data_IF_007592198347
#
_entry.id   IF_007592198347
#
_cell.length_a   1.000
_cell.length_b   1.000
_cell.length_c   1.000
_cell.angle_alpha   90.00
_cell.angle_beta   90.00
_cell.angle_gamma   90.00
#
_symmetry.space_group_name_H-M   'P 1'
#
loop_
_entity.id
_entity.type
_entity.pdbx_description
1 polymer ?
#
# COMPACT_ATOMS: atom_id res chain seq x y z
N UNK A 1 -12.02 14.67 8.39
CA UNK A 1 -12.19 13.89 7.58
C UNK A 1 -12.87 12.69 7.91
N UNK A 2 -14.13 12.14 6.94
CA UNK A 2 -14.73 10.85 7.09
C UNK A 2 -13.65 9.93 6.75
N UNK A 3 -13.62 8.42 7.12
CA UNK A 3 -12.94 7.42 6.37
C UNK A 3 -13.65 6.55 6.59
N UNK A 4 -13.87 5.36 5.44
CA UNK A 4 -14.06 4.32 5.46
C UNK A 4 -13.29 2.90 5.23
N UNK A 5 -13.29 1.85 5.98
CA UNK A 5 -12.79 0.68 6.00
C UNK A 5 -13.40 -0.13 4.95
N UNK A 6 -12.60 -0.87 3.79
CA UNK A 6 -12.74 -1.32 2.96
C UNK A 6 -11.90 -2.47 2.80
N UNK A 7 -12.22 -3.85 2.44
CA UNK A 7 -11.58 -5.35 2.73
C UNK A 7 -11.06 -5.53 1.15
N UNK A 8 -9.69 -5.47 0.87
CA UNK A 8 -9.81 -5.62 -0.67
C UNK A 8 -8.30 -6.74 -1.20
N UNK A 9 -7.92 -6.09 -2.03
CA UNK A 9 -6.67 -6.97 -2.54
C UNK A 9 -5.71 -5.91 -3.24
N UNK A 10 -4.65 -5.89 -3.06
CA UNK A 10 -3.21 -5.02 -3.64
C UNK A 10 -2.27 -5.69 -3.95
N UNK A 11 -2.00 -5.04 -5.78
CA UNK A 11 -1.18 -6.04 -6.82
C UNK A 11 0.28 -5.13 -6.61
N UNK A 12 1.23 -5.86 -5.97
CA UNK A 12 2.50 -5.13 -6.07
C UNK A 12 3.56 -5.82 -7.16
N UNK A 13 3.87 -5.54 -7.96
CA UNK A 13 5.14 -6.49 -8.70
C UNK A 13 4.49 -7.61 -9.13
N UNK A 14 3.50 -7.76 -9.49
CA UNK A 14 2.41 -8.72 -10.23
C UNK A 14 1.75 -10.27 -8.95
N UNK A 15 2.50 -9.54 -7.34
CA UNK A 15 1.82 -10.21 -6.66
C UNK A 15 0.63 -9.62 -5.99
N UNK A 16 -0.17 -10.18 -5.88
CA UNK A 16 -2.03 -10.01 -4.85
C UNK A 16 -1.50 -9.66 -3.26
N UNK A 17 -1.69 -9.14 -2.47
CA UNK A 17 -1.92 -9.16 -1.06
C UNK A 17 -3.04 -8.79 -0.66
N UNK A 18 -4.09 -9.68 0.10
CA UNK A 18 -4.74 -9.12 1.00
C UNK A 18 -4.66 -8.44 2.00
N UNK A 19 -5.27 -6.94 1.95
CA UNK A 19 -5.33 -6.04 2.33
C UNK A 19 -6.38 -5.11 3.06
N UNK A 20 -6.38 -5.10 4.29
CA UNK A 20 -7.68 -3.80 4.62
C UNK A 20 -6.57 -2.23 4.29
N UNK A 21 -7.82 -1.40 3.64
CA UNK A 21 -7.45 0.02 3.59
C UNK A 21 -8.33 0.80 3.74
N UNK A 22 -7.81 1.99 4.30
CA UNK A 22 -8.84 3.15 4.43
C UNK A 22 -9.43 3.84 3.13
N UNK A 23 -10.74 4.31 2.86
CA UNK A 23 -10.43 4.97 1.72
C UNK A 23 -10.42 6.31 2.28
N UNK A 24 -9.98 7.15 1.99
CA UNK A 24 -9.91 8.63 2.66
C UNK A 24 -10.45 9.67 1.73
N UNK A 25 -11.62 10.48 1.86
CA UNK A 25 -12.49 11.28 1.07
C UNK A 25 -11.22 12.60 1.36
N UNK A 26 -10.36 12.79 0.68
CA UNK A 26 -9.71 13.99 0.62
C UNK A 26 -10.60 14.95 -0.43
N UNK A 27 -10.72 16.06 0.42
CA UNK A 27 -11.76 16.81 -0.62
C UNK A 27 -11.22 17.74 -1.27
N UNK A 28 -10.85 17.23 -2.94
CA UNK A 28 -10.18 18.06 -3.98
C UNK A 28 -10.60 17.10 -5.07
N UNK A 29 -11.31 18.18 -5.28
CA UNK A 29 -12.68 17.99 -6.30
C UNK A 29 -12.01 18.01 -7.83
N UNK A 30 -11.08 17.64 -8.17
CA UNK A 30 -10.26 17.74 -9.87
C UNK A 30 -9.92 16.46 -10.45
N UNK A 31 -9.42 15.15 -9.49
CA UNK A 31 -8.62 14.33 -9.94
C UNK A 31 -9.35 12.88 -9.59
N UNK A 32 -10.29 12.14 -9.96
CA UNK A 32 -10.39 10.75 -10.01
C UNK A 32 -8.78 9.72 -10.56
N UNK A 33 -8.31 11.15 -10.81
CA UNK A 33 -7.31 9.78 -11.56
C UNK A 33 -5.80 9.78 -10.74
N UNK A 34 -5.66 10.64 -9.52
CA UNK A 34 -4.53 10.52 -8.89
C UNK A 34 -5.31 10.16 -7.35
N UNK A 35 -5.58 8.81 -7.27
CA UNK A 35 -5.83 8.39 -5.81
C UNK A 35 -4.45 7.76 -4.68
N UNK A 36 -4.08 8.56 -3.89
CA UNK A 36 -3.23 7.90 -3.41
C UNK A 36 -3.16 7.13 -2.29
N UNK A 37 -2.34 5.56 -2.54
CA UNK A 37 -2.74 4.84 -1.80
C UNK A 37 -1.70 4.92 -0.94
N UNK A 38 -2.08 4.97 0.60
CA UNK A 38 -0.96 4.92 1.72
C UNK A 38 -1.02 3.67 2.15
N UNK A 39 0.34 2.98 2.08
CA UNK A 39 0.12 1.55 3.19
C UNK A 39 0.85 2.52 4.27
N UNK A 40 -0.09 1.88 5.29
CA UNK A 40 0.21 1.71 6.87
C UNK A 40 1.25 0.69 7.64
N UNK A 41 1.80 1.05 8.22
CA UNK A 41 3.02 0.22 8.83
C UNK A 41 2.43 -1.46 9.51
N UNK A 42 1.10 -1.97 9.63
CA UNK A 42 0.63 -3.22 9.75
C UNK A 42 0.80 -3.98 8.38
N UNK A 43 0.76 -3.14 7.27
CA UNK A 43 1.45 -3.83 5.78
C UNK A 43 2.54 -4.14 5.78
N UNK A 44 3.44 -2.87 5.91
CA UNK A 44 4.98 -2.88 5.60
C UNK A 44 5.61 -3.98 6.57
N UNK A 45 4.67 -4.50 8.02
CA UNK A 45 5.81 -5.27 8.85
C UNK A 45 5.41 -6.64 8.35
N UNK A 46 4.07 -6.84 7.83
CA UNK A 46 3.58 -7.99 7.16
C UNK A 46 4.21 -8.46 5.98
N UNK A 47 4.84 -7.63 5.24
CA UNK A 47 5.60 -8.03 3.97
C UNK A 47 7.08 -7.74 4.25
N UNK A 48 7.56 -7.47 5.22
CA UNK A 48 8.82 -7.49 5.88
C UNK A 48 9.44 -6.24 5.18
N UNK A 49 8.41 -5.50 4.92
CA UNK A 49 8.90 -4.22 3.78
C UNK A 49 10.25 -3.77 4.42
N UNK A 50 11.60 -3.71 3.87
CA UNK A 50 12.43 -3.14 4.02
C UNK A 50 12.69 -1.66 2.70
N UNK A 51 12.89 -0.43 3.44
CA UNK A 51 12.88 0.75 2.62
C UNK A 51 14.25 1.22 2.91
N UNK A 52 14.94 1.38 1.25
CA UNK A 52 16.50 1.81 1.65
C UNK A 52 15.97 3.05 1.11
N UNK A 53 16.79 4.20 2.14
CA UNK A 53 16.16 5.46 1.68
C UNK A 53 17.45 6.21 0.41
N UNK A 54 18.51 5.17 0.82
CA UNK A 54 19.78 5.74 0.07
C UNK A 54 19.85 5.36 -1.45
N UNK A 55 19.37 4.26 -1.52
CA UNK A 55 19.08 3.59 -2.93
C UNK A 55 17.61 3.69 -3.42
N UNK A 56 17.05 4.57 -2.96
CA UNK A 56 15.58 5.07 -3.28
C UNK A 56 14.40 3.19 -3.88
N UNK A 57 15.09 2.32 -3.13
CA UNK A 57 14.22 1.13 -3.57
C UNK A 57 13.56 0.78 -2.15
N UNK A 58 12.31 0.07 -2.37
CA UNK A 58 11.59 -0.23 -1.59
C UNK A 58 11.52 -2.25 -2.25
N UNK A 59 11.80 -3.08 -0.89
CA UNK A 59 11.95 -4.35 -1.23
C UNK A 59 11.20 -5.01 -0.09
N UNK A 60 10.34 -6.41 -0.26
CA UNK A 60 9.41 -6.69 0.32
C UNK A 60 9.47 -8.54 0.23
N UNK A 61 9.61 -8.88 1.28
CA UNK A 61 9.79 -10.95 1.74
C UNK A 61 8.15 -11.02 2.21
N UNK A 62 7.60 -11.95 0.66
CA UNK A 62 6.05 -12.60 1.17
C UNK A 62 6.56 -13.81 0.64
N UNK A 63 6.43 -15.23 1.82
CA UNK A 63 7.25 -16.64 1.94
C UNK A 63 8.29 -16.25 1.48
N UNK A 64 8.66 -17.23 0.43
CA UNK A 64 10.02 -17.62 -0.01
C UNK A 64 10.06 -16.24 -1.50
N UNK A 65 9.65 -15.68 -1.61
CA UNK A 65 9.66 -14.41 -2.74
C UNK A 65 10.64 -13.28 -2.36
N UNK A 66 11.54 -12.71 -2.68
CA UNK A 66 11.57 -11.20 -2.55
C UNK A 66 11.56 -10.40 -4.08
N UNK A 67 10.42 -9.52 -3.46
CA UNK A 67 10.00 -8.20 -4.59
C UNK A 67 10.77 -7.18 -4.11
#
# INVERSE_FOLDING_TARGET
MKGSVEVGSTVVNKLIFPTDFYVLDMKDKTSKKDSTLILGRPFLMTTRTKVDVLAETLSMEFGDTLV
#
